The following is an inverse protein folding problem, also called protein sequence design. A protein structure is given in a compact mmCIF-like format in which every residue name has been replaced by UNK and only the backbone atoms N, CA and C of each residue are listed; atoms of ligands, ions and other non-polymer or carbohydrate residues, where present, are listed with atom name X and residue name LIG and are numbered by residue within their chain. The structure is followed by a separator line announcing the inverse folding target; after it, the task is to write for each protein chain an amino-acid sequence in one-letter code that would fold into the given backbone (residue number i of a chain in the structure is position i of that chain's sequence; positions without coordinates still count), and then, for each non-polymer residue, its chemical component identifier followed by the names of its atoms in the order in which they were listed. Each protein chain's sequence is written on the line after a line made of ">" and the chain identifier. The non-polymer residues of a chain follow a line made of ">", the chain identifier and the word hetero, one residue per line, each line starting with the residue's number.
data_IF_814417230123
#
_entry.id   IF_814417230123
#
_cell.length_a   1.000
_cell.length_b   1.000
_cell.length_c   1.000
_cell.angle_alpha   90.00
_cell.angle_beta   90.00
_cell.angle_gamma   90.00
#
_symmetry.space_group_name_H-M   'P 1'
#
loop_
_entity.id
_entity.type
_entity.pdbx_description
1 polymer ?
#
# COMPACT_ATOMS: atom_id res chain seq x y z
N UNK A 1 -5.04 -12.41 28.99
CA UNK A 1 -4.46 -11.56 28.96
C UNK A 1 -4.47 -11.03 30.69
N UNK A 2 -2.95 -10.45 31.06
CA UNK A 2 -2.87 -10.35 32.11
C UNK A 2 -3.57 -9.00 32.61
N UNK A 3 -4.05 -9.12 33.99
CA UNK A 3 -5.14 -7.86 34.56
C UNK A 3 -4.34 -7.13 34.52
N UNK A 4 -4.10 -5.53 34.15
CA UNK A 4 -3.71 -4.50 34.47
C UNK A 4 -4.31 -3.47 35.43
N UNK A 5 -3.69 -3.28 36.00
CA UNK A 5 -4.07 -2.09 37.26
C UNK A 5 -4.86 -0.54 36.83
N UNK A 6 -6.29 -0.60 36.45
CA UNK A 6 -6.42 0.35 35.84
C UNK A 6 -6.22 1.56 36.73
N UNK A 7 -6.42 2.11 37.89
CA UNK A 7 -5.96 3.17 38.73
C UNK A 7 -4.63 2.81 39.54
N UNK A 8 -3.62 2.13 39.22
CA UNK A 8 -1.91 1.72 39.96
C UNK A 8 -2.37 1.60 41.61
N UNK A 9 -4.30 1.39 41.46
CA UNK A 9 -3.94 0.96 43.32
C UNK A 9 -3.70 -0.95 43.32
N UNK A 10 -3.18 -1.57 42.25
CA UNK A 10 -2.78 -2.86 41.99
C UNK A 10 -1.61 -3.26 41.66
N UNK A 11 -0.55 -3.98 42.31
CA UNK A 11 0.41 -4.58 40.53
C UNK A 11 -0.56 -5.11 39.88
N UNK A 12 0.16 -4.77 38.70
CA UNK A 12 -0.19 -5.59 37.56
C UNK A 12 0.00 -7.36 37.77
N UNK A 13 -0.75 -8.15 37.13
CA UNK A 13 -0.28 -9.35 37.14
C UNK A 13 0.18 -9.63 36.42
N UNK A 14 1.41 -10.09 36.10
CA UNK A 14 2.21 -10.91 35.22
C UNK A 14 2.21 -12.20 34.72
N UNK A 15 1.77 -12.29 33.43
CA UNK A 15 2.06 -13.84 32.97
C UNK A 15 2.51 -14.72 34.18
N UNK A 16 2.24 -15.91 34.09
CA UNK A 16 3.08 -16.75 35.30
C UNK A 16 4.38 -17.46 34.56
N UNK A 17 5.21 -16.94 34.28
CA UNK A 17 6.25 -17.73 33.23
C UNK A 17 6.49 -19.21 33.60
N UNK A 18 5.67 -20.07 34.64
CA UNK A 18 5.46 -21.29 34.97
C UNK A 18 4.43 -21.78 34.18
N UNK A 19 3.30 -21.57 33.85
CA UNK A 19 1.83 -21.96 32.66
C UNK A 19 2.55 -22.25 32.05
N UNK A 20 3.65 -22.70 30.80
CA UNK A 20 3.85 -23.69 29.98
C UNK A 20 4.11 -25.06 30.53
N UNK A 21 4.72 -25.30 31.84
CA UNK A 21 4.97 -26.38 32.34
C UNK A 21 3.67 -27.65 32.89
N UNK A 22 2.07 -26.61 32.70
CA UNK A 22 1.07 -27.45 33.19
C UNK A 22 0.56 -28.13 31.41
N UNK A 23 1.06 -27.23 30.56
CA UNK A 23 0.99 -27.26 28.90
C UNK A 23 1.57 -28.82 29.11
N UNK A 24 2.76 -28.30 28.80
CA UNK A 24 3.85 -29.77 28.78
C UNK A 24 3.94 -30.84 29.59
N UNK A 25 2.80 -30.98 30.82
CA UNK A 25 2.60 -32.02 31.76
C UNK A 25 1.38 -32.79 30.87
N UNK A 26 0.27 -32.10 30.55
CA UNK A 26 -0.73 -32.14 30.04
C UNK A 26 -0.52 -33.79 29.06
N UNK A 27 -1.29 -34.74 29.49
CA UNK A 27 -1.05 -36.27 28.81
C UNK A 27 -2.03 -36.35 27.38
N UNK A 28 -2.96 -35.33 27.27
CA UNK A 28 -4.00 -34.74 26.04
C UNK A 28 -2.88 -34.15 24.69
N UNK A 29 -1.97 -33.35 25.55
CA UNK A 29 -1.34 -32.86 24.61
C UNK A 29 0.13 -33.12 24.27
N UNK A 30 0.70 -33.98 25.00
CA UNK A 30 1.43 -34.94 24.59
C UNK A 30 0.66 -35.84 23.62
N UNK A 31 0.00 -36.45 23.86
CA UNK A 31 -0.76 -37.27 23.24
C UNK A 31 -0.98 -36.94 21.24
N UNK A 32 -1.47 -35.59 21.63
CA UNK A 32 -1.18 -35.02 20.45
C UNK A 32 0.00 -34.56 19.58
N UNK A 33 0.96 -33.89 20.17
CA UNK A 33 1.99 -34.11 19.69
C UNK A 33 2.88 -35.53 19.16
N UNK A 34 2.48 -36.81 20.16
CA UNK A 34 2.82 -38.03 19.20
C UNK A 34 2.45 -38.04 18.79
N UNK A 35 1.03 -37.87 18.58
CA UNK A 35 0.57 -37.73 16.86
C UNK A 35 1.03 -36.92 15.46
N UNK A 36 1.94 -35.79 15.79
CA UNK A 36 1.80 -34.95 14.68
C UNK A 36 2.90 -35.69 14.05
N UNK A 37 2.79 -36.30 12.85
CA UNK A 37 4.04 -36.47 11.71
C UNK A 37 4.91 -35.17 11.48
N UNK A 38 6.26 -35.27 11.27
CA UNK A 38 7.27 -34.06 10.65
C UNK A 38 7.24 -34.85 8.85
N UNK A 39 6.21 -33.59 8.04
CA UNK A 39 6.53 -33.49 6.50
C UNK A 39 7.52 -33.31 6.78
N UNK A 40 8.57 -34.35 5.87
CA UNK A 40 9.47 -33.93 5.48
C UNK A 40 9.06 -33.28 4.12
N UNK A 41 9.41 -31.85 4.06
CA UNK A 41 10.24 -30.68 3.31
C UNK A 41 10.98 -31.34 3.30
N UNK A 42 11.83 -32.12 2.04
CA UNK A 42 12.97 -31.78 1.13
C UNK A 42 14.00 -30.72 2.19
N UNK A 43 14.83 -31.04 3.20
CA UNK A 43 16.09 -30.32 3.18
C UNK A 43 16.72 -29.65 2.01
N UNK A 44 16.39 -30.40 1.01
CA UNK A 44 16.65 -29.10 -0.41
C UNK A 44 15.05 -28.57 -0.56
N UNK A 45 14.69 -26.79 -0.56
CA UNK A 45 13.92 -26.90 -0.50
C UNK A 45 13.77 -27.15 -2.32
N UNK A 46 12.81 -27.60 -3.29
CA UNK A 46 12.70 -27.87 -3.96
C UNK A 46 12.96 -26.79 -5.19
N UNK A 47 14.18 -26.87 -5.67
CA UNK A 47 14.92 -25.34 -6.25
C UNK A 47 14.54 -25.79 -7.93
N UNK A 48 13.75 -27.07 -8.07
CA UNK A 48 13.13 -27.42 -9.30
C UNK A 48 11.48 -26.69 -9.05
N UNK A 49 11.00 -26.66 -8.01
CA UNK A 49 9.95 -25.95 -7.93
C UNK A 49 9.67 -24.20 -8.10
N UNK A 50 10.98 -23.79 -7.40
CA UNK A 50 11.07 -22.16 -7.86
C UNK A 50 11.76 -21.71 -8.57
N UNK A 51 11.38 -21.35 -9.97
CA UNK A 51 11.75 -20.92 -11.44
C UNK A 51 12.42 -19.70 -11.35
N UNK A 52 13.27 -19.67 -10.24
CA UNK A 52 14.34 -18.65 -10.52
C UNK A 52 15.71 -18.40 -11.51
N UNK A 53 15.58 -17.35 -11.73
CA UNK A 53 16.38 -16.66 -13.08
C UNK A 53 17.36 -16.02 -12.91
N UNK A 54 18.21 -16.57 -13.39
CA UNK A 54 19.22 -14.90 -13.53
C UNK A 54 18.92 -13.77 -14.62
N UNK A 55 19.16 -12.83 -14.02
CA UNK A 55 18.51 -11.57 -15.10
C UNK A 55 20.11 -10.88 -15.37
N UNK A 56 19.84 -11.58 -16.87
CA UNK A 56 20.98 -10.83 -18.04
C UNK A 56 19.93 -10.67 -19.18
N UNK A 57 20.08 -9.02 -19.23
CA UNK A 57 19.64 -8.35 -19.93
C UNK A 57 19.83 -6.85 -19.88
N UNK A 58 20.02 -6.04 -22.12
CA UNK A 58 20.83 -5.42 -21.99
C UNK A 58 19.71 -3.92 -21.96
N UNK A 59 18.52 -4.38 -21.09
CA UNK A 59 17.57 -3.19 -21.69
C UNK A 59 18.20 -2.14 -21.16
N UNK A 60 17.67 -0.91 -21.08
CA UNK A 60 18.12 0.94 -21.35
C UNK A 60 17.17 0.64 -19.26
N UNK A 61 17.74 1.79 -18.65
CA UNK A 61 17.42 1.68 -17.26
C UNK A 61 16.41 3.06 -17.26
N UNK A 62 15.24 2.70 -16.23
CA UNK A 62 14.49 4.04 -16.09
C UNK A 62 15.29 5.19 -15.70
N UNK A 63 14.68 6.82 -15.80
CA UNK A 63 15.35 8.02 -15.84
C UNK A 63 15.24 8.56 -14.50
N UNK A 64 13.49 8.43 -14.64
CA UNK A 64 12.79 9.58 -13.50
C UNK A 64 12.18 8.30 -13.03
N UNK A 65 12.34 8.51 -11.04
CA UNK A 65 11.84 7.86 -9.93
C UNK A 65 10.77 8.80 -9.54
N UNK A 66 9.50 8.28 -9.10
CA UNK A 66 8.95 9.02 -8.06
C UNK A 66 8.30 7.64 -7.05
N UNK A 67 8.50 8.14 -5.79
CA UNK A 67 8.24 7.31 -4.57
C UNK A 67 7.19 8.18 -3.76
N UNK A 68 6.15 7.12 -3.20
CA UNK A 68 5.20 7.74 -2.88
C UNK A 68 4.97 6.81 -1.55
N UNK A 69 5.10 7.48 -0.21
CA UNK A 69 4.66 6.92 0.96
C UNK A 69 3.61 7.76 1.90
N UNK A 70 3.05 6.84 3.12
CA UNK A 70 1.89 7.06 3.88
C UNK A 70 2.33 7.16 5.40
N UNK A 71 1.97 7.90 5.98
CA UNK A 71 1.69 7.54 7.55
C UNK A 71 0.58 7.84 8.01
N UNK A 72 0.47 7.26 9.36
CA UNK A 72 -0.79 7.84 10.27
C UNK A 72 -0.49 7.62 11.34
N UNK A 73 -1.45 8.51 12.29
CA UNK A 73 -0.94 8.54 13.84
C UNK A 73 -2.30 8.48 14.29
N UNK A 74 -2.58 8.03 15.47
CA UNK A 74 -3.87 8.21 16.68
C UNK A 74 -3.06 8.66 17.61
N UNK A 75 -4.27 10.07 18.16
CA UNK A 75 -4.32 11.18 18.82
C UNK A 75 -4.96 11.08 19.93
N UNK A 76 -5.16 10.21 21.20
CA UNK A 76 -5.95 10.55 22.01
C UNK A 76 -5.81 11.49 23.12
N UNK A 77 -6.63 12.61 23.57
CA UNK A 77 -6.76 13.49 24.72
C UNK A 77 -7.93 13.74 25.37
N UNK A 78 -8.04 14.63 26.45
CA UNK A 78 -9.08 14.93 27.14
C UNK A 78 -9.01 13.63 28.22
N UNK A 79 -10.29 14.02 29.29
CA UNK A 79 -10.83 13.38 30.17
C UNK A 79 -12.03 12.16 30.10
N UNK A 80 -12.29 11.44 30.45
CA UNK A 80 -13.41 10.10 30.34
C UNK A 80 -14.92 11.02 29.81
N UNK A 81 -15.64 10.62 28.38
CA UNK A 81 -14.43 9.36 27.44
C UNK A 81 -13.30 10.54 26.83
N UNK A 82 -12.56 10.17 26.41
CA UNK A 82 -11.33 10.40 25.78
C UNK A 82 -11.77 10.72 23.99
N UNK A 83 -11.18 11.90 23.63
CA UNK A 83 -11.30 12.35 21.87
C UNK A 83 -10.75 11.59 21.47
N UNK A 84 -10.46 11.50 20.61
CA UNK A 84 -10.17 10.48 19.64
C UNK A 84 -9.57 11.18 18.37
N UNK A 85 -8.46 11.62 17.34
CA UNK A 85 -8.16 12.14 16.10
C UNK A 85 -7.50 10.73 15.74
N UNK A 86 -7.13 10.50 14.45
CA UNK A 86 -6.39 10.01 13.21
C UNK A 86 -5.67 11.15 12.35
N UNK A 87 -4.51 11.74 12.43
CA UNK A 87 -3.56 12.72 11.97
C UNK A 87 -3.32 11.51 10.60
N UNK A 88 -3.45 11.75 9.15
CA UNK A 88 -2.86 10.81 8.51
C UNK A 88 -1.67 11.85 6.95
N UNK A 89 -1.11 11.24 6.85
CA UNK A 89 -0.21 12.03 5.88
C UNK A 89 0.58 11.37 4.91
N UNK A 90 0.41 11.60 3.78
CA UNK A 90 1.27 11.00 2.58
C UNK A 90 2.27 11.96 1.70
N UNK A 91 3.29 11.13 1.55
CA UNK A 91 3.92 12.04 0.81
C UNK A 91 4.68 11.39 -0.55
N UNK A 92 4.63 12.40 -1.42
CA UNK A 92 5.11 12.10 -3.19
C UNK A 92 7.04 12.45 -3.49
N UNK A 93 7.59 11.92 -3.24
CA UNK A 93 8.84 12.08 -4.07
C UNK A 93 8.96 12.13 -5.56
N UNK A 94 9.76 12.92 -6.27
CA UNK A 94 10.30 13.07 -7.49
C UNK A 94 11.76 12.83 -7.16
N UNK A 95 12.49 12.21 -7.49
CA UNK A 95 13.60 11.66 -7.64
C UNK A 95 14.77 11.65 -8.96
N UNK A 96 15.30 12.19 -9.26
CA UNK A 96 16.39 12.16 -10.78
C UNK A 96 17.40 10.95 -10.18
N UNK A 97 17.77 9.94 -11.13
CA UNK A 97 18.43 8.87 -10.98
C UNK A 97 19.52 9.14 -10.65
N UNK A 98 19.96 10.10 -11.70
CA UNK A 98 21.64 11.44 -11.82
C UNK A 98 21.82 11.94 -10.13
N UNK A 99 20.86 11.99 -9.47
CA UNK A 99 20.91 12.97 -8.23
C UNK A 99 20.91 11.79 -7.50
N UNK A 100 20.67 10.38 -7.24
CA UNK A 100 21.27 9.59 -6.79
C UNK A 100 22.17 8.91 -6.65
N UNK A 101 22.23 8.87 -7.71
CA UNK A 101 24.02 8.45 -7.97
C UNK A 101 25.06 9.10 -7.22
N UNK A 102 25.20 10.06 -6.90
CA UNK A 102 25.93 10.95 -6.55
C UNK A 102 26.04 11.36 -4.81
N UNK A 103 24.77 10.27 -4.16
CA UNK A 103 24.92 10.08 -2.51
C UNK A 103 25.58 8.85 -2.53
N UNK A 104 26.44 8.64 -1.65
CA UNK A 104 27.36 7.84 -0.80
C UNK A 104 25.79 7.04 0.35
N UNK A 105 25.50 4.99 -0.40
CA UNK A 105 24.45 4.57 0.06
C UNK A 105 24.68 3.66 0.89
N UNK A 106 25.90 4.28 1.43
CA UNK A 106 26.49 3.63 3.15
C UNK A 106 26.45 4.25 3.72
N UNK A 107 26.94 5.91 3.28
CA UNK A 107 26.70 7.21 4.73
C UNK A 107 25.91 8.27 4.23
N UNK A 108 24.58 8.57 3.71
CA UNK A 108 24.40 9.63 2.87
C UNK A 108 24.75 10.81 3.84
N UNK A 109 24.67 11.80 3.30
CA UNK A 109 25.11 13.39 3.92
C UNK A 109 23.79 13.80 3.91
N UNK A 110 23.20 13.68 5.53
CA UNK A 110 21.98 14.88 6.00
C UNK A 110 22.21 16.05 4.67
N UNK A 111 22.76 16.44 4.49
CA UNK A 111 22.37 18.16 3.70
C UNK A 111 22.35 17.97 2.22
N UNK A 112 22.75 16.22 1.76
CA UNK A 112 22.46 16.19 0.28
C UNK A 112 20.61 15.89 0.28
N UNK A 113 20.60 14.79 1.34
CA UNK A 113 19.18 14.27 1.66
C UNK A 113 18.44 15.22 1.87
N UNK A 114 18.71 16.67 2.58
CA UNK A 114 17.56 17.64 2.48
C UNK A 114 17.45 18.09 1.38
N UNK A 115 18.80 18.41 0.51
CA UNK A 115 18.21 19.24 -0.89
C UNK A 115 17.61 18.94 -1.93
N UNK A 116 17.40 17.53 -1.84
CA UNK A 116 16.79 16.27 -2.52
C UNK A 116 15.02 16.90 -2.24
N UNK A 117 15.19 16.43 -0.95
CA UNK A 117 13.78 17.11 -0.33
C UNK A 117 12.93 18.30 -0.65
N UNK A 118 13.76 19.31 -0.44
CA UNK A 118 13.15 20.54 -0.07
C UNK A 118 12.47 21.21 -1.74
N UNK A 119 12.65 20.42 -2.72
CA UNK A 119 12.29 21.12 -3.72
C UNK A 119 11.68 20.26 -4.81
N UNK A 120 11.09 18.74 -4.15
CA UNK A 120 11.07 17.62 -4.82
C UNK A 120 10.07 16.79 -4.16
N UNK A 121 9.63 17.19 -3.18
CA UNK A 121 8.40 16.78 -2.32
C UNK A 121 7.05 17.47 -2.30
N UNK A 122 6.01 16.24 -2.52
CA UNK A 122 4.79 17.06 -2.40
C UNK A 122 3.81 16.31 -1.44
N UNK A 123 3.15 16.73 -0.36
CA UNK A 123 2.12 16.40 0.44
C UNK A 123 1.28 16.28 0.98
N UNK A 124 0.47 15.25 0.92
CA UNK A 124 -1.25 15.04 1.18
C UNK A 124 -1.33 15.22 3.14
N UNK A 125 -2.24 15.99 3.37
CA UNK A 125 -2.43 16.17 5.21
C UNK A 125 -3.68 16.45 5.36
N UNK A 126 -4.71 15.02 6.15
CA UNK A 126 -5.63 15.29 7.08
C UNK A 126 -5.53 14.79 8.67
N UNK A 127 -6.81 15.11 8.34
CA UNK A 127 -7.35 14.50 10.33
C UNK A 127 -8.63 14.03 10.07
N UNK A 128 -8.99 12.95 11.24
CA UNK A 128 -10.29 12.06 11.05
C UNK A 128 -10.68 11.94 11.95
N UNK A 129 -11.69 12.87 12.89
CA UNK A 129 -12.28 12.52 14.01
C UNK A 129 -12.65 10.92 14.16
N UNK A 130 -12.24 10.07 15.07
CA UNK A 130 -12.15 8.71 15.47
C UNK A 130 -13.39 8.86 16.40
N UNK A 131 -13.57 9.04 17.84
CA UNK A 131 -14.12 9.24 19.07
C UNK A 131 -14.73 10.27 19.89
N UNK A 132 -15.89 10.50 20.29
CA UNK A 132 -16.12 11.37 21.27
C UNK A 132 -16.02 13.06 20.52
N UNK A 133 -15.99 13.32 19.08
CA UNK A 133 -15.73 13.80 18.20
C UNK A 133 -17.07 14.60 17.52
N UNK A 134 -17.17 16.00 17.29
CA UNK A 134 -18.24 16.04 16.09
C UNK A 134 -18.12 17.28 15.72
N UNK A 135 -17.92 18.16 14.67
CA UNK A 135 -17.48 18.78 13.79
C UNK A 135 -18.84 19.88 13.51
N UNK A 136 -18.77 20.91 12.37
CA UNK A 136 -19.69 21.56 12.21
C UNK A 136 -20.86 20.98 11.12
N UNK A 137 -20.04 19.89 10.24
CA UNK A 137 -20.65 18.83 9.27
C UNK A 137 -21.38 17.86 9.58
N UNK A 138 -21.53 17.93 11.27
CA UNK A 138 -22.23 16.76 11.80
C UNK A 138 -21.81 16.34 12.79
N UNK A 139 -22.29 14.99 13.10
CA UNK A 139 -22.18 13.38 13.38
C UNK A 139 -20.79 13.24 12.90
N UNK A 140 -20.03 11.86 13.39
CA UNK A 140 -19.00 12.03 12.29
C UNK A 140 -18.82 11.02 11.35
N UNK A 141 -19.73 10.39 10.81
CA UNK A 141 -20.56 10.01 9.87
C UNK A 141 -20.27 10.76 8.78
N UNK A 142 -20.49 11.75 8.80
CA UNK A 142 -21.01 13.07 8.14
C UNK A 142 -19.78 13.69 7.84
N UNK A 143 -18.96 14.21 9.24
CA UNK A 143 -17.71 14.55 9.28
C UNK A 143 -16.52 13.73 8.43
N UNK A 144 -16.63 12.87 8.67
CA UNK A 144 -15.44 11.72 7.77
C UNK A 144 -15.64 11.86 6.06
N UNK A 145 -17.26 11.48 5.97
CA UNK A 145 -16.95 11.80 4.56
C UNK A 145 -16.96 13.02 3.52
N UNK A 146 -17.07 14.19 4.32
CA UNK A 146 -17.00 15.75 3.93
C UNK A 146 -15.47 16.03 4.11
N UNK A 147 -14.68 15.49 5.34
CA UNK A 147 -13.45 15.96 5.17
C UNK A 147 -12.60 14.69 4.29
N UNK A 148 -13.29 14.00 3.53
CA UNK A 148 -12.29 12.82 2.49
C UNK A 148 -12.57 13.29 1.46
N UNK A 149 -13.82 14.28 0.98
CA UNK A 149 -14.25 14.88 -0.03
C UNK A 149 -13.23 16.11 -0.26
N UNK A 150 -13.35 16.83 0.42
CA UNK A 150 -12.57 18.52 0.38
C UNK A 150 -11.48 18.55 0.49
N UNK A 151 -10.73 17.09 1.54
CA UNK A 151 -9.63 17.58 1.32
C UNK A 151 -8.60 16.45 0.29
N UNK A 152 -9.07 15.83 -0.82
CA UNK A 152 -9.02 15.73 -1.86
C UNK A 152 -8.94 16.82 -3.14
N UNK A 153 -9.74 17.97 -2.87
CA UNK A 153 -10.13 18.74 -3.70
C UNK A 153 -9.16 20.14 -2.98
N UNK A 154 -8.95 20.51 -1.72
CA UNK A 154 -7.79 21.50 -1.40
C UNK A 154 -6.42 21.15 -2.13
N UNK A 155 -6.35 20.00 -2.01
CA UNK A 155 -4.44 19.75 -1.58
C UNK A 155 -4.17 20.01 -3.25
N UNK A 156 -3.02 20.57 -3.72
CA UNK A 156 -2.62 20.58 -5.27
C UNK A 156 -3.16 21.14 -5.76
N UNK A 157 -4.67 22.23 -5.75
CA UNK A 157 -5.51 22.63 -6.21
C UNK A 157 -6.16 21.52 -7.03
N UNK A 158 -6.14 20.18 -5.84
CA UNK A 158 -7.79 19.43 -6.84
C UNK A 158 -6.99 18.59 -7.74
N UNK A 159 -5.56 18.12 -7.88
CA UNK A 159 -5.20 17.48 -8.61
C UNK A 159 -5.25 15.76 -8.45
N UNK A 160 -5.14 15.45 -7.10
CA UNK A 160 -5.53 14.12 -6.55
C UNK A 160 -7.08 13.76 -6.58
N UNK A 161 -8.48 14.90 -6.49
CA UNK A 161 -9.55 14.78 -6.78
C UNK A 161 -9.63 14.10 -8.09
N UNK A 162 -8.77 15.02 -9.22
CA UNK A 162 -9.16 15.14 -10.55
C UNK A 162 -7.99 13.80 -11.11
N UNK A 163 -7.15 13.28 -10.14
CA UNK A 163 -6.71 12.19 -10.66
C UNK A 163 -8.19 10.51 -10.27
N UNK A 164 -8.82 11.13 -9.08
CA UNK A 164 -9.73 10.06 -8.79
C UNK A 164 -11.04 10.00 -9.98
N UNK A 165 -11.32 11.27 -10.16
CA UNK A 165 -12.01 10.88 -11.52
C UNK A 165 -11.63 10.48 -12.53
N UNK A 166 -10.17 10.72 -13.09
CA UNK A 166 -9.93 10.16 -14.34
C UNK A 166 -9.45 8.48 -13.92
N UNK A 167 -9.22 7.98 -13.09
CA UNK A 167 -9.39 6.80 -12.68
C UNK A 167 -10.90 6.44 -12.93
N UNK A 168 -11.70 6.60 -12.42
CA UNK A 168 -13.41 6.54 -11.65
C UNK A 168 -14.14 6.30 -12.78
N UNK A 169 -13.78 7.49 -14.06
CA UNK A 169 -14.33 7.68 -15.34
C UNK A 169 -13.97 7.20 -16.52
N UNK A 170 -12.48 6.33 -16.04
CA UNK A 170 -11.49 6.19 -17.35
C UNK A 170 -11.27 7.27 -18.13
N UNK A 171 -10.75 8.40 -18.03
CA UNK A 171 -10.66 9.64 -18.43
C UNK A 171 -9.30 9.62 -19.64
N UNK A 172 -8.44 8.21 -19.82
CA UNK A 172 -7.67 8.21 -20.73
C UNK A 172 -8.56 7.33 -21.86
N UNK A 173 -9.87 7.05 -22.24
CA UNK A 173 -10.49 6.87 -23.35
C UNK A 173 -11.46 7.49 -23.56
N UNK A 174 -11.91 7.65 -25.08
CA UNK A 174 -12.81 8.20 -25.75
C UNK A 174 -14.58 7.93 -25.04
N UNK A 175 -14.48 6.84 -24.05
CA UNK A 175 -15.37 6.81 -24.20
C UNK A 175 -16.16 6.94 -22.74
N UNK A 176 -17.39 7.59 -22.95
CA UNK A 176 -17.54 8.34 -21.20
C UNK A 176 -18.05 7.39 -20.44
N UNK A 177 -17.38 6.87 -19.17
CA UNK A 177 -17.98 6.09 -18.75
C UNK A 177 -18.64 6.55 -17.34
N UNK A 178 -19.59 5.82 -16.16
CA UNK A 178 -20.02 6.14 -15.38
C UNK A 178 -19.26 5.46 -14.20
N UNK A 179 -19.37 5.83 -13.00
CA UNK A 179 -18.48 5.74 -11.73
C UNK A 179 -18.91 4.28 -11.89
N UNK A 180 -17.96 2.97 -11.32
CA UNK A 180 -18.19 1.88 -10.24
C UNK A 180 -19.62 2.04 -9.42
N UNK A 181 -20.76 1.08 -9.62
CA UNK A 181 -21.54 0.51 -8.68
C UNK A 181 -21.23 1.09 -6.64
N UNK A 182 -21.98 1.85 -6.26
CA UNK A 182 -21.48 1.81 -4.84
C UNK A 182 -23.50 2.11 -3.82
N UNK A 183 -23.07 1.39 -2.52
CA UNK A 183 -24.19 1.88 -1.32
C UNK A 183 -24.27 3.05 -1.29
N UNK A 184 -25.57 3.97 -1.10
CA UNK A 184 -25.57 4.92 -0.31
C UNK A 184 -25.09 4.80 1.21
N UNK A 185 -24.77 6.32 0.98
CA UNK A 185 -24.11 6.45 2.83
C UNK A 185 -25.63 6.31 3.90
N UNK A 186 -26.93 6.72 3.11
CA UNK A 186 -27.92 6.76 3.99
C UNK A 186 -28.94 6.69 3.74
N UNK A 187 -29.03 5.60 2.72
CA UNK A 187 -30.40 4.90 2.78
C UNK A 187 -29.98 3.47 2.57
N UNK A 188 -28.91 2.81 2.43
CA UNK A 188 -27.86 1.91 2.19
C UNK A 188 -28.16 1.02 0.76
N UNK A 189 -28.66 2.16 -0.31
CA UNK A 189 -29.24 1.40 -1.67
C UNK A 189 -28.39 1.01 -2.50
N UNK A 190 -28.48 0.49 -3.18
CA UNK A 190 -26.97 0.26 -4.19
C UNK A 190 -27.25 1.77 -5.46
N UNK A 191 -26.44 2.45 -5.47
CA UNK A 191 -26.84 3.22 -6.90
C UNK A 191 -26.02 2.73 -7.75
N UNK A 192 -26.04 2.86 -9.57
CA UNK A 192 -25.74 1.84 -10.85
C UNK A 192 -24.15 2.97 -10.88
N UNK A 193 -24.15 4.27 -10.57
CA UNK A 193 -22.69 4.92 -9.84
C UNK A 193 -23.04 6.30 -10.63
N UNK A 194 -22.07 7.03 -10.68
CA UNK A 194 -22.41 8.85 -11.05
C UNK A 194 -22.40 8.72 -12.26
N UNK A 195 -23.25 9.90 -13.02
CA UNK A 195 -23.07 10.50 -14.63
C UNK A 195 -21.46 10.65 -14.33
N UNK A 196 -20.84 10.74 -15.61
CA UNK A 196 -19.97 11.14 -15.92
C UNK A 196 -19.01 12.20 -15.81
N UNK A 197 -18.21 12.34 -14.96
CA UNK A 197 -17.49 13.51 -14.76
C UNK A 197 -18.28 14.53 -13.77
N UNK A 198 -19.42 13.55 -13.02
CA UNK A 198 -20.17 14.39 -11.94
C UNK A 198 -18.79 14.14 -10.50
N UNK A 199 -19.52 15.09 -9.84
CA UNK A 199 -18.29 15.55 -8.19
C UNK A 199 -19.85 14.66 -7.35
N UNK A 200 -21.24 15.49 -7.35
CA UNK A 200 -21.99 15.17 -6.42
C UNK A 200 -23.04 14.66 -6.91
N UNK A 201 -24.28 14.23 -6.59
CA UNK A 201 -25.52 13.85 -7.10
C UNK A 201 -26.42 13.56 -5.61
N UNK A 202 -27.50 13.70 -6.09
CA UNK A 202 -29.11 13.22 -5.24
C UNK A 202 -29.05 11.68 -5.16
N UNK A 203 -29.73 11.48 -4.16
CA UNK A 203 -29.62 9.73 -3.97
C UNK A 203 -30.76 9.55 -5.14
N UNK A 204 -31.03 8.39 -6.29
CA UNK A 204 -32.27 8.50 -6.39
C UNK A 204 -33.35 7.72 -5.78
N UNK A 205 -32.91 7.32 -4.50
CA UNK A 205 -34.03 6.67 -3.61
C UNK A 205 -34.26 7.58 -2.30
N UNK A 206 -33.33 8.27 -1.54
CA UNK A 206 -33.65 8.79 -0.38
C UNK A 206 -33.60 10.16 -1.22
N UNK A 207 -33.06 10.93 -2.00
CA UNK A 207 -33.08 12.08 -2.37
C UNK A 207 -31.68 13.20 -1.37
N UNK A 208 -31.18 12.26 -0.66
CA UNK A 208 -29.52 13.17 -0.13
C UNK A 208 -28.76 12.84 -0.70
N UNK A 209 -27.73 14.26 -0.48
CA UNK A 209 -26.66 14.40 -1.13
C UNK A 209 -25.50 13.11 -0.92
N UNK A 210 -24.64 12.52 -2.00
CA UNK A 210 -24.13 11.46 -2.11
C UNK A 210 -22.76 12.29 -3.28
N UNK A 211 -21.35 12.11 -2.42
CA UNK A 211 -20.78 12.70 -2.70
C UNK A 211 -19.49 11.76 -3.52
N UNK A 212 -18.98 11.97 -4.84
CA UNK A 212 -18.35 10.96 -5.61
C UNK A 212 -17.05 10.50 -4.87
N UNK A 213 -17.09 10.52 -3.60
CA UNK A 213 -15.77 9.84 -2.85
C UNK A 213 -16.38 8.88 -2.07
N UNK A 214 -17.61 9.09 -1.63
CA UNK A 214 -18.72 7.91 -1.32
C UNK A 214 -18.57 6.70 -1.81
N UNK A 215 -18.42 6.47 -3.33
CA UNK A 215 -18.06 5.50 -4.13
C UNK A 215 -17.17 4.56 -3.45
N UNK A 216 -15.91 4.89 -2.82
CA UNK A 216 -14.97 4.43 -2.18
C UNK A 216 -15.42 3.51 -1.15
N UNK A 217 -16.43 3.61 -0.24
CA UNK A 217 -17.20 3.16 0.62
C UNK A 217 -16.92 3.07 2.08
N UNK A 218 -16.04 4.04 1.91
CA UNK A 218 -15.49 4.56 3.64
C UNK A 218 -16.54 4.69 4.90
N UNK A 219 -17.68 5.05 4.01
CA UNK A 219 -18.72 4.83 5.38
C UNK A 219 -19.87 3.53 5.19
N UNK A 220 -18.96 2.27 4.97
CA UNK A 220 -19.27 1.00 5.39
C UNK A 220 -18.89 0.62 6.19
N UNK A 221 -17.85 1.05 6.73
CA UNK A 221 -16.65 0.70 8.18
C UNK A 221 -16.97 1.83 9.65
N UNK A 222 -17.56 3.19 9.32
CA UNK A 222 -18.08 3.54 10.63
C UNK A 222 -19.35 3.27 10.91
N UNK A 223 -19.83 4.06 11.88
CA UNK A 223 -20.82 4.22 12.23
C UNK A 223 -21.37 5.31 13.21
N UNK A 224 -22.45 6.15 13.44
CA UNK A 224 -23.07 7.30 13.25
C UNK A 224 -22.01 8.49 13.99
N UNK A 225 -21.36 7.89 15.60
CA UNK A 225 -20.63 8.85 16.71
C UNK A 225 -18.95 7.81 16.38
N UNK A 226 -18.55 6.94 15.82
CA UNK A 226 -17.29 6.57 15.85
C UNK A 226 -16.81 5.93 14.25
N UNK A 227 -15.42 6.23 14.10
CA UNK A 227 -14.83 5.80 12.83
C UNK A 227 -13.94 4.50 13.48
N UNK A 228 -13.55 3.36 13.38
CA UNK A 228 -12.57 2.79 13.47
C UNK A 228 -10.90 3.14 12.70
N UNK A 229 -10.06 2.94 13.49
CA UNK A 229 -8.72 3.03 12.50
C UNK A 229 -8.65 3.00 11.84
N UNK A 230 -8.50 1.63 11.07
CA UNK A 230 -9.24 1.09 9.77
C UNK A 230 -9.31 1.76 8.86
N UNK A 231 -10.56 3.14 8.88
CA UNK A 231 -10.48 4.60 8.13
C UNK A 231 -9.25 4.99 7.62
N UNK A 232 -8.58 5.31 8.54
CA UNK A 232 -7.85 6.21 8.59
C UNK A 232 -6.21 5.30 7.61
N UNK A 233 -6.29 4.27 8.09
CA UNK A 233 -5.20 3.37 7.08
C UNK A 233 -5.79 2.90 5.99
N UNK A 234 -7.03 2.78 5.68
CA UNK A 234 -7.87 2.57 4.02
C UNK A 234 -7.43 3.95 3.14
N UNK A 235 -8.09 5.15 3.82
CA UNK A 235 -7.72 6.38 3.26
C UNK A 235 -6.21 6.57 3.20
N UNK A 236 -5.16 6.78 3.77
CA UNK A 236 -3.88 6.66 3.28
C UNK A 236 -3.59 5.46 2.48
N UNK A 237 -4.06 4.58 1.86
CA UNK A 237 -4.02 3.82 0.90
C UNK A 237 -4.11 3.97 -0.63
N UNK A 238 -5.43 4.24 -0.03
CA UNK A 238 -6.15 5.27 -0.83
C UNK A 238 -5.26 6.54 -1.84
N UNK A 239 -5.01 7.11 -0.42
CA UNK A 239 -4.14 8.98 -0.86
C UNK A 239 -3.09 8.37 -1.59
N UNK A 240 -2.00 7.16 -1.04
CA UNK A 240 -0.96 6.83 -1.82
C UNK A 240 -0.97 6.79 -3.60
N UNK A 241 -2.27 5.66 -3.70
CA UNK A 241 -2.56 5.47 -4.72
C UNK A 241 -3.04 6.48 -5.77
N UNK A 242 -3.45 7.29 -5.09
CA UNK A 242 -3.85 8.60 -6.10
C UNK A 242 -3.00 9.47 -6.36
N UNK A 243 -2.20 9.74 -5.09
CA UNK A 243 -0.72 10.62 -5.35
C UNK A 243 0.05 9.86 -6.39
N UNK A 244 0.51 8.56 -6.41
CA UNK A 244 1.39 8.00 -7.65
C UNK A 244 0.57 8.26 -8.53
N UNK A 245 -1.05 8.02 -8.95
CA UNK A 245 -1.38 8.06 -10.48
C UNK A 245 -1.35 9.67 -10.87
N UNK A 246 -1.31 10.38 -10.02
CA UNK A 246 -1.29 12.03 -10.18
C UNK A 246 -0.42 12.54 -11.27
N UNK A 247 0.96 12.21 -11.24
CA UNK A 247 1.95 12.27 -11.71
C UNK A 247 1.72 11.29 -13.49
N UNK A 248 1.51 10.27 -13.06
CA UNK A 248 0.94 9.47 -14.42
C UNK A 248 -0.01 10.00 -15.07
N UNK A 249 -0.90 10.21 -14.28
CA UNK A 249 -2.05 11.12 -15.53
C UNK A 249 -1.61 12.19 -16.11
N UNK A 250 -0.51 13.18 -14.95
CA UNK A 250 -0.02 14.42 -16.01
C UNK A 250 0.74 13.59 -16.75
N UNK A 251 1.55 13.22 -16.71
CA UNK A 251 2.30 12.67 -18.01
C UNK A 251 1.78 11.85 -18.84
N UNK A 252 1.05 11.34 -19.04
CA UNK A 252 -0.14 10.59 -19.95
C UNK A 252 -0.77 11.60 -20.63
N UNK A 253 -0.79 12.80 -19.91
CA UNK A 253 -1.68 14.03 -20.89
C UNK A 253 -0.70 14.73 -21.66
N UNK A 254 0.77 14.63 -21.30
CA UNK A 254 2.09 15.49 -21.58
C UNK A 254 2.37 15.44 -23.16
N UNK A 255 2.70 16.44 -23.93
CA UNK A 255 3.48 15.79 -24.94
C UNK A 255 4.51 14.91 -25.35
N UNK A 256 5.99 15.33 -24.41
CA UNK A 256 6.47 14.15 -24.61
C UNK A 256 5.98 12.50 -23.90
N UNK A 257 5.64 11.89 -25.19
CA UNK A 257 5.03 10.58 -24.54
C UNK A 257 6.25 9.68 -23.93
N UNK A 258 7.31 9.61 -24.58
CA UNK A 258 8.34 9.18 -23.80
C UNK A 258 8.52 8.82 -22.41
N UNK A 259 8.38 9.77 -21.98
CA UNK A 259 8.69 10.62 -20.45
C UNK A 259 8.24 9.85 -19.90
N UNK A 260 7.10 9.52 -19.72
CA UNK A 260 6.49 7.97 -18.81
C UNK A 260 6.75 6.82 -18.90
N UNK A 261 6.81 6.41 -20.05
CA UNK A 261 7.55 5.26 -20.41
C UNK A 261 9.23 4.90 -19.62
N UNK A 262 10.01 6.15 -19.36
CA UNK A 262 10.74 6.66 -19.21
C UNK A 262 10.94 6.46 -16.97
N UNK A 263 9.85 6.71 -16.97
CA UNK A 263 9.61 6.79 -15.49
C UNK A 263 9.54 5.62 -15.10
N UNK A 264 9.72 5.12 -13.52
CA UNK A 264 9.90 4.22 -12.40
C UNK A 264 8.66 4.87 -11.19
N UNK A 265 7.77 4.22 -11.25
CA UNK A 265 6.39 4.77 -10.19
C UNK A 265 6.84 3.65 -8.84
N UNK A 266 7.22 3.99 -8.01
CA UNK A 266 7.58 3.55 -6.70
C UNK A 266 5.98 3.70 -5.43
N UNK A 267 5.40 2.30 -4.64
CA UNK A 267 5.26 2.60 -3.41
C UNK A 267 5.64 1.68 -2.75
N UNK A 268 5.68 2.28 -1.44
CA UNK A 268 5.92 0.98 -0.23
C UNK A 268 4.63 0.31 0.24
N UNK A 269 4.89 -0.90 0.33
CA UNK A 269 3.68 -2.13 0.32
C UNK A 269 3.28 -2.08 -0.89
N UNK A 270 2.35 -3.28 -0.94
CA UNK A 270 1.57 -4.02 -2.25
C UNK A 270 0.39 -3.22 -2.71
N UNK A 271 0.48 -3.17 -4.48
CA UNK A 271 0.12 -2.79 -5.21
C UNK A 271 -1.34 -3.39 -4.98
N UNK A 272 -2.57 -3.56 -4.55
CA UNK A 272 -3.51 -3.83 -3.77
C UNK A 272 -4.41 -2.33 -3.35
N UNK A 273 -5.71 -2.58 -3.08
CA UNK A 273 -6.92 -2.23 -2.38
C UNK A 273 -7.78 -3.42 -1.86
N UNK A 274 -7.91 -3.77 -0.69
CA UNK A 274 -8.69 -4.54 -0.34
C UNK A 274 -10.39 -4.24 -0.14
N UNK A 275 -11.17 -5.40 0.85
CA UNK A 275 -12.55 -4.64 0.82
C UNK A 275 -13.49 -3.59 0.29
N UNK A 276 -13.86 -3.55 0.34
CA UNK A 276 -15.02 -2.11 -0.31
C UNK A 276 -14.16 -1.00 -1.17
N UNK A 277 -12.98 -0.51 -1.03
CA UNK A 277 -11.61 0.11 -1.91
C UNK A 277 -11.24 -0.74 -3.41
N UNK A 278 -11.71 -1.85 -3.35
CA UNK A 278 -10.99 -2.95 -4.41
C UNK A 278 -11.94 -1.85 -5.98
N UNK A 279 -12.87 -1.39 -5.25
CA UNK A 279 -13.58 -0.68 -6.99
C UNK A 279 -12.79 0.01 -8.05
N UNK A 280 -11.42 0.78 -7.06
CA UNK A 280 -10.45 1.14 -8.27
C UNK A 280 -9.92 0.26 -9.27
N UNK A 281 -9.75 -1.45 -8.20
CA UNK A 281 -8.51 -2.39 -8.94
C UNK A 281 -9.10 -2.33 -10.42
N UNK A 282 -10.31 -2.77 -10.81
CA UNK A 282 -10.65 -2.89 -12.29
C UNK A 282 -10.24 -1.64 -13.06
N UNK A 283 -10.48 -0.63 -12.97
CA UNK A 283 -10.06 0.19 -14.05
C UNK A 283 -8.63 1.12 -13.74
N UNK A 284 -7.95 0.41 -12.62
CA UNK A 284 -6.54 0.40 -12.73
C UNK A 284 -5.93 -0.54 -13.53
N UNK A 285 -6.45 -1.74 -13.63
CA UNK A 285 -5.95 -2.73 -14.66
C UNK A 285 -6.66 -2.53 -16.56
N UNK A 286 -7.77 -2.03 -16.19
CA UNK A 286 -8.01 -1.56 -17.56
C UNK A 286 -7.28 -0.06 -17.99
N UNK A 287 -6.61 0.37 -17.26
CA UNK A 287 -5.71 1.67 -18.30
C UNK A 287 -4.22 0.94 -18.02
N UNK A 288 -3.60 0.09 -17.47
CA UNK A 288 -2.51 -0.95 -17.34
C UNK A 288 -2.49 -1.57 -18.61
N UNK A 289 -3.68 -2.01 -18.78
CA UNK A 289 -3.82 -2.88 -20.07
C UNK A 289 -3.34 -1.87 -21.68
N UNK A 290 -4.64 -0.80 -21.27
CA UNK A 290 -4.96 0.28 -22.34
C UNK A 290 -3.09 1.38 -22.55
N UNK A 291 -2.32 1.35 -21.74
CA UNK A 291 -1.19 1.64 -21.40
C UNK A 291 -0.02 0.74 -22.70
N UNK A 292 0.01 -0.51 -22.23
CA UNK A 292 0.85 -1.92 -22.91
C UNK A 292 0.26 -1.41 -24.39
N UNK A 293 -0.77 -2.11 -24.70
CA UNK A 293 -1.43 -1.98 -26.06
C UNK A 293 -1.25 -0.53 -26.85
N UNK A 294 -1.30 0.50 -25.69
CA UNK A 294 -0.66 1.86 -27.10
C UNK A 294 0.65 2.10 -27.10
N UNK A 295 1.34 0.86 -26.81
CA UNK A 295 2.49 0.36 -26.92
C UNK A 295 3.76 1.56 -25.85
N UNK A 296 2.67 2.30 -24.45
CA UNK A 296 3.00 3.26 -23.75
C UNK A 296 3.50 2.20 -22.69
N UNK A 297 3.93 1.92 -22.20
CA UNK A 297 4.33 1.11 -20.81
C UNK A 297 4.33 1.81 -19.68
N UNK A 298 3.50 1.75 -18.22
CA UNK A 298 3.76 2.48 -17.67
C UNK A 298 4.39 1.76 -16.20
N UNK A 299 5.88 2.08 -16.16
CA UNK A 299 5.96 0.95 -14.85
C UNK A 299 6.21 1.02 -13.34
N UNK A 300 5.33 0.67 -12.86
CA UNK A 300 5.12 0.95 -11.30
C UNK A 300 5.28 -0.48 -10.47
N UNK A 301 5.92 -0.15 -9.43
CA UNK A 301 6.45 -1.27 -8.33
C UNK A 301 5.99 -1.14 -6.98
N UNK A 302 5.49 -2.16 -6.25
CA UNK A 302 5.12 -2.06 -4.65
C UNK A 302 6.35 -2.92 -4.07
N UNK A 303 6.61 -2.23 -3.07
CA UNK A 303 7.43 -2.47 -2.72
C UNK A 303 7.89 -3.45 -0.90
N UNK A 304 7.16 -4.74 -0.59
CA UNK A 304 6.70 -5.43 0.69
C UNK A 304 7.94 -5.94 1.23
N UNK A 305 7.46 -5.13 2.59
CA UNK A 305 9.06 -4.92 3.51
C UNK A 305 8.64 -6.19 4.68
N UNK A 306 7.41 -7.03 4.90
CA UNK A 306 6.76 -7.72 5.70
C UNK A 306 5.69 -8.41 5.03
N UNK A 307 5.14 -9.10 5.81
CA UNK A 307 3.76 -10.53 6.11
C UNK A 307 4.46 -11.35 4.94
N UNK A 308 3.01 -12.33 4.78
CA UNK A 308 3.39 -13.76 4.31
C UNK A 308 4.43 -13.94 3.15
N UNK A 309 4.53 -12.93 2.11
CA UNK A 309 5.33 -13.23 0.66
C UNK A 309 6.85 -13.03 1.46
N UNK A 310 7.18 -11.73 2.17
CA UNK A 310 8.48 -11.56 2.90
C UNK A 310 8.74 -12.38 3.30
N UNK A 311 8.08 -13.39 4.51
CA UNK A 311 8.31 -13.92 5.71
C UNK A 311 9.11 -15.18 5.01
N UNK A 312 7.95 -16.04 4.00
CA UNK A 312 8.56 -17.00 3.06
C UNK A 312 9.51 -16.78 1.88
N UNK A 313 10.27 -15.80 1.42
CA UNK A 313 10.99 -14.94 1.02
C UNK A 313 12.39 -15.24 1.59
N UNK A 314 12.18 -14.90 2.52
CA UNK A 314 13.02 -14.93 4.16
C UNK A 314 13.81 -16.75 4.51
N UNK A 315 12.34 -17.77 4.61
CA UNK A 315 12.54 -18.94 4.58
C UNK A 315 13.23 -19.40 3.75
N UNK A 316 13.27 -19.33 2.36
CA UNK A 316 14.08 -19.77 1.75
C UNK A 316 15.41 -19.28 0.25
N UNK A 317 15.34 -18.02 0.88
CA UNK A 317 16.58 -16.80 0.23
C UNK A 317 18.11 -17.41 0.14
N UNK A 318 18.42 -18.31 1.59
CA UNK A 318 19.43 -18.53 1.53
C UNK A 318 20.28 -19.65 0.37
N UNK A 319 18.94 -20.53 -0.11
CA UNK A 319 18.99 -21.73 -0.83
C UNK A 319 19.43 -20.87 -2.42
N UNK A 320 18.94 -20.03 -2.86
CA UNK A 320 19.11 -19.12 -3.93
C UNK A 320 20.27 -18.37 -4.38
N UNK A 321 20.80 -18.27 -5.45
CA UNK A 321 21.45 -17.04 -5.56
C UNK A 321 21.24 -15.71 -5.88
N UNK A 322 22.19 -14.77 -5.56
CA UNK A 322 23.28 -14.69 -5.53
C UNK A 322 23.50 -14.70 -3.85
N UNK A 323 24.85 -15.79 -4.07
CA UNK A 323 25.24 -16.53 -3.02
C UNK A 323 26.42 -15.46 -2.89
N UNK A 324 27.44 -15.19 -3.62
CA UNK A 324 28.55 -14.49 -3.81
C UNK A 324 27.91 -12.83 -4.26
N UNK A 325 28.67 -11.47 -4.11
CA UNK A 325 28.46 -9.92 -4.65
C UNK A 325 28.79 -10.02 -6.23
N UNK A 326 29.35 -10.83 -6.39
CA UNK A 326 30.28 -10.93 -7.78
C UNK A 326 29.12 -11.61 -8.69
N UNK A 327 28.47 -12.64 -8.37
CA UNK A 327 27.05 -13.06 -8.75
C UNK A 327 25.77 -11.87 -9.75
N UNK A 328 25.09 -12.55 -10.68
CA UNK A 328 24.25 -11.38 -10.87
C UNK A 328 22.97 -11.72 -10.36
N UNK A 329 22.26 -10.80 -10.07
CA UNK A 329 20.70 -10.83 -9.59
C UNK A 329 19.79 -11.69 -10.17
N UNK A 330 18.78 -12.38 -9.19
CA UNK A 330 18.34 -13.71 -9.68
C UNK A 330 16.90 -12.86 -9.35
N UNK A 331 15.66 -13.60 -9.88
CA UNK A 331 14.36 -12.97 -9.57
C UNK A 331 13.27 -14.07 -9.84
N UNK A 332 12.16 -14.41 -9.62
CA UNK A 332 11.12 -15.25 -9.70
C UNK A 332 9.87 -14.78 -9.73
N UNK A 333 9.29 -14.77 -10.89
CA UNK A 333 8.01 -13.70 -11.21
C UNK A 333 7.47 -15.27 -10.86
N UNK A 334 5.96 -15.02 -9.71
CA UNK A 334 5.55 -16.42 -8.70
C UNK A 334 4.33 -16.42 -9.35
N UNK A 335 3.84 -17.70 -9.84
CA UNK A 335 2.66 -18.01 -10.80
C UNK A 335 1.76 -18.10 -9.26
N UNK A 336 0.28 -17.81 -9.80
CA UNK A 336 -0.63 -18.20 -8.79
C UNK A 336 -0.80 -19.63 -8.20
N UNK A 337 -0.34 -20.66 -8.38
CA UNK A 337 0.41 -22.41 -8.00
C UNK A 337 1.05 -22.10 -7.58
N UNK A 338 2.03 -21.67 -7.08
CA UNK A 338 3.12 -21.23 -6.41
C UNK A 338 2.81 -20.44 -5.03
N UNK A 339 1.66 -19.88 -5.17
CA UNK A 339 1.55 -18.04 -4.05
C UNK A 339 0.57 -19.53 -3.46
N UNK A 340 -0.60 -20.26 -3.94
CA UNK A 340 -1.69 -20.71 -3.07
C UNK A 340 -0.88 -22.42 -2.50
N UNK A 341 0.03 -23.11 -3.55
CA UNK A 341 0.55 -24.31 -2.76
C UNK A 341 1.54 -23.47 -1.48
N UNK A 342 2.81 -22.95 -1.74
CA UNK A 342 4.14 -22.65 -1.04
C UNK A 342 3.72 -21.71 -0.02
N UNK A 343 3.13 -20.61 -0.04
CA UNK A 343 3.28 -18.96 0.19
C UNK A 343 2.00 -19.26 1.10
N UNK A 344 0.83 -19.33 0.84
CA UNK A 344 -0.31 -19.63 1.45
C UNK A 344 -0.99 -20.49 2.05
N UNK A 345 -0.12 -21.63 1.70
CA UNK A 345 -0.24 -23.08 1.89
C UNK A 345 -2.22 -23.41 2.45
N UNK A 346 -3.07 -23.24 0.80
CA UNK A 346 -4.00 -22.76 0.92
C UNK A 346 -4.57 -24.08 -0.19
N UNK A 347 -5.36 -25.36 -0.19
CA UNK A 347 -5.93 -25.34 -0.99
C UNK A 347 -6.39 -25.13 -2.14
N UNK A 348 -6.28 -25.92 -3.22
CA UNK A 348 -6.68 -24.99 -4.48
C UNK A 348 -8.49 -24.90 -4.39
N UNK A 349 -8.91 -23.76 -4.21
CA UNK A 349 -10.07 -22.84 -4.07
C UNK A 349 -10.37 -22.56 -5.47
N UNK A 350 -11.83 -22.31 -5.36
CA UNK A 350 -12.10 -21.33 -6.56
C UNK A 350 -12.30 -19.61 -6.37
N UNK A 351 -11.65 -19.74 -5.08
CA UNK A 351 -11.14 -18.28 -4.95
C UNK A 351 -9.34 -18.28 -5.60
N UNK A 352 -9.65 -17.31 -6.45
CA UNK A 352 -8.59 -17.02 -7.65
C UNK A 352 -7.80 -15.59 -6.38
N UNK A 353 -6.42 -16.14 -6.75
CA UNK A 353 -5.51 -14.98 -5.98
C UNK A 353 -5.24 -13.81 -6.45
N UNK A 354 -5.69 -12.62 -5.77
CA UNK A 354 -5.76 -11.59 -6.01
C UNK A 354 -7.08 -10.72 -6.83
N UNK A 355 -7.64 -11.86 -7.44
CA UNK A 355 -8.42 -11.52 -8.57
C UNK A 355 -9.82 -10.03 -8.08
N UNK A 356 -10.01 -10.15 -7.04
CA UNK A 356 -10.66 -8.69 -7.05
C UNK A 356 -9.54 -7.40 -5.74
N UNK A 357 -8.56 -7.96 -5.65
CA UNK A 357 -7.91 -6.58 -4.73
C UNK A 357 -6.48 -6.42 -5.45
N UNK A 358 -6.09 -6.98 -5.96
CA UNK A 358 -4.39 -7.15 -6.61
C UNK A 358 -4.22 -6.13 -7.76
N UNK A 359 -3.72 -5.38 -8.28
CA UNK A 359 -3.51 -4.13 -9.76
C UNK A 359 -2.20 -4.90 -10.06
N UNK A 360 -0.83 -5.27 -8.76
CA UNK A 360 0.20 -5.90 -9.10
C UNK A 360 0.53 -7.54 -8.93
N UNK A 361 1.14 -8.15 -9.43
CA UNK A 361 1.74 -10.13 -9.58
C UNK A 361 2.76 -9.73 -8.41
N UNK A 362 3.37 -10.71 -7.73
CA UNK A 362 4.21 -10.89 -6.99
C UNK A 362 5.53 -11.45 -7.82
N UNK A 363 6.61 -10.74 -7.35
CA UNK A 363 8.05 -11.21 -7.77
C UNK A 363 9.18 -11.13 -6.88
N UNK A 364 9.31 -12.41 -6.81
CA UNK A 364 11.13 -12.54 -6.09
C UNK A 364 12.13 -11.75 -6.56
N UNK A 365 12.73 -10.92 -5.70
CA UNK A 365 14.12 -10.53 -6.52
C UNK A 365 15.25 -10.93 -5.12
N UNK A 366 16.20 -11.13 -5.97
CA UNK A 366 17.44 -11.18 -4.83
C UNK A 366 18.35 -10.49 -5.36
N UNK A 367 18.87 -9.33 -5.21
CA UNK A 367 20.24 -8.33 -5.72
C UNK A 367 21.22 -8.75 -5.13
N UNK A 368 21.37 -8.68 -4.13
CA UNK A 368 22.96 -9.81 -3.60
C UNK A 368 22.82 -10.14 -2.54
N UNK A 369 24.23 -11.07 -1.91
CA UNK A 369 23.33 -11.62 -0.88
C UNK A 369 23.49 -10.95 0.60
N UNK A 370 22.40 -11.31 1.04
CA UNK A 370 21.41 -10.64 2.38
C UNK A 370 20.72 -9.35 1.89
N UNK A 371 20.47 -9.25 0.17
CA UNK A 371 19.64 -7.81 -0.34
C UNK A 371 18.50 -8.40 -1.33
N UNK A 372 17.51 -8.87 -0.67
CA UNK A 372 15.89 -9.42 -1.48
C UNK A 372 15.25 -8.32 -1.07
N UNK A 373 13.98 -8.61 -1.68
CA UNK A 373 12.59 -7.81 -2.02
C UNK A 373 11.62 -8.47 -2.59
N UNK A 374 10.23 -8.30 -1.99
CA UNK A 374 9.14 -8.72 -2.45
C UNK A 374 8.95 -7.64 -3.42
N UNK A 375 8.31 -7.85 -4.93
CA UNK A 375 7.98 -6.88 -5.84
C UNK A 375 6.62 -7.27 -6.15
N UNK A 376 5.53 -5.86 -6.31
CA UNK A 376 4.41 -6.20 -6.96
C UNK A 376 4.46 -5.33 -8.24
N UNK A 377 4.10 -6.09 -9.98
CA UNK A 377 4.46 -5.25 -10.89
C UNK A 377 3.05 -5.62 -11.51
N UNK A 378 3.06 -4.71 -12.32
CA UNK A 378 1.12 -5.01 -13.08
C UNK A 378 1.48 -5.74 -14.30
N UNK A 379 0.61 -6.44 -14.43
CA UNK A 379 0.46 -7.16 -16.10
C UNK A 379 -0.36 -6.66 -17.43
N UNK A 380 -1.78 -5.83 -16.83
CA UNK A 380 -2.17 -5.43 -17.63
C UNK A 380 -3.72 -5.87 -16.88
N UNK A 381 -4.41 -7.04 -17.51
CA UNK A 381 -5.50 -7.44 -17.42
C UNK A 381 -5.40 -8.45 -16.39
N UNK A 382 -6.88 -9.03 -15.45
CA UNK A 382 -6.13 -10.17 -14.86
C UNK A 382 -6.43 -11.38 -15.48
N UNK A 383 -5.56 -12.35 -15.20
CA UNK A 383 -6.21 -13.68 -15.75
C UNK A 383 -6.38 -14.96 -14.66
N UNK A 384 -6.71 -15.76 -14.30
CA UNK A 384 -7.09 -16.50 -13.25
C UNK A 384 -6.14 -17.65 -13.89
N UNK A 385 -5.66 -18.42 -15.07
CA UNK A 385 -4.62 -19.10 -14.97
C UNK A 385 -3.55 -19.65 -13.61
N UNK A 386 -3.73 -20.59 -13.40
CA UNK A 386 -2.63 -21.44 -12.43
C UNK A 386 -1.23 -20.82 -12.75
N UNK A 387 -0.80 -21.04 -13.81
CA UNK A 387 0.38 -20.53 -14.21
C UNK A 387 0.63 -19.54 -14.37
N UNK A 388 -0.20 -18.33 -14.36
CA UNK A 388 -0.19 -16.74 -14.78
C UNK A 388 0.35 -16.27 -13.42
N UNK A 389 0.89 -15.24 -13.25
CA UNK A 389 2.13 -14.54 -14.23
C UNK A 389 2.96 -15.44 -14.92
N UNK A 390 3.17 -15.29 -16.36
CA UNK A 390 4.54 -15.49 -16.48
C UNK A 390 5.64 -13.90 -17.00
N UNK A 391 7.05 -14.15 -16.97
CA UNK A 391 7.33 -12.67 -17.34
C UNK A 391 7.37 -12.09 -18.04
N UNK A 392 6.37 -12.48 -19.34
CA UNK A 392 6.15 -11.41 -20.58
C UNK A 392 5.05 -10.85 -19.81
N UNK A 393 3.85 -11.42 -19.13
CA UNK A 393 3.11 -10.58 -18.70
C UNK A 393 3.48 -9.36 -18.00
N UNK A 394 4.31 -9.14 -17.21
CA UNK A 394 4.80 -8.24 -16.15
C UNK A 394 5.37 -7.07 -16.84
N UNK A 395 4.34 -6.14 -17.01
CA UNK A 395 4.71 -4.36 -17.53
C UNK A 395 6.09 -3.79 -17.43
N UNK A 396 6.97 -4.17 -18.18
CA UNK A 396 8.48 -3.26 -18.13
C UNK A 396 9.37 -4.25 -17.08
N UNK A 397 9.53 -5.35 -16.80
CA UNK A 397 9.99 -6.28 -16.03
C UNK A 397 11.98 -5.73 -16.08
N UNK A 398 12.08 -6.15 -17.16
CA UNK A 398 13.58 -5.72 -17.70
C UNK A 398 14.66 -4.67 -17.42
N UNK A 399 13.52 -3.72 -17.67
CA UNK A 399 13.90 -2.32 -17.42
C UNK A 399 13.37 -2.19 -15.76
N UNK A 400 12.82 -2.50 -15.15
CA UNK A 400 12.59 -2.44 -13.80
C UNK A 400 13.58 -3.06 -13.32
N UNK A 401 13.60 -4.26 -13.29
CA UNK A 401 14.79 -5.21 -12.65
C UNK A 401 16.60 -4.42 -13.30
N UNK A 402 16.68 -4.08 -14.18
CA UNK A 402 18.20 -3.18 -14.34
C UNK A 402 17.96 -1.61 -13.48
N UNK A 403 17.27 -1.15 -13.29
CA UNK A 403 16.93 0.07 -12.66
C UNK A 403 17.14 -0.35 -11.16
N UNK A 404 16.49 -1.38 -10.97
CA UNK A 404 16.72 -1.76 -8.88
C UNK A 404 17.67 -1.25 -8.41
N UNK A 405 19.06 -2.05 -8.80
CA UNK A 405 19.91 -1.94 -8.45
C UNK A 405 20.95 -0.40 -8.08
N UNK A 406 20.40 0.62 -8.50
CA UNK A 406 21.05 1.75 -8.79
C UNK A 406 20.21 2.31 -7.32
N UNK A 407 19.18 1.39 -7.16
CA UNK A 407 18.21 1.97 -6.09
C UNK A 407 18.23 1.53 -4.64
N UNK A 408 19.12 0.56 -4.49
CA UNK A 408 18.95 -0.32 -3.73
C UNK A 408 19.32 0.58 -2.42
N UNK A 409 19.01 0.57 -1.18
CA UNK A 409 19.91 1.26 0.06
C UNK A 409 20.29 0.04 0.82
N UNK A 410 21.80 0.68 1.22
CA UNK A 410 22.25 -0.46 2.43
C UNK A 410 21.98 -0.18 4.27
N UNK A 411 20.80 1.08 4.31
CA UNK A 411 20.98 0.93 5.78
C UNK A 411 19.82 0.00 6.02
N UNK A 412 18.94 -0.31 5.29
CA UNK A 412 18.02 -1.21 5.92
C UNK A 412 18.17 -2.81 4.71
N UNK A 413 17.74 -3.77 5.61
CA UNK A 413 17.91 -4.91 4.20
C UNK A 413 16.02 -4.99 3.46
N UNK A 414 16.74 -4.91 2.13
CA UNK A 414 15.61 -4.87 1.14
C UNK A 414 15.00 -3.65 0.91
N UNK A 415 15.34 -2.34 1.59
CA UNK A 415 14.97 -1.53 1.11
C UNK A 415 15.45 -0.37 -0.33
N UNK A 416 14.82 0.44 -0.53
CA UNK A 416 14.70 1.21 -1.77
C UNK A 416 15.24 3.11 -1.49
N UNK A 417 16.20 3.32 -1.67
CA UNK A 417 16.42 4.70 -0.78
C UNK A 417 15.30 5.80 -1.47
N UNK A 418 14.40 5.43 -2.60
CA UNK A 418 13.36 6.58 -2.49
C UNK A 418 12.53 6.56 -1.97
N UNK A 419 12.20 4.96 -1.62
CA UNK A 419 11.00 4.94 -0.28
C UNK A 419 11.37 5.11 0.88
N UNK A 420 12.57 4.93 1.42
CA UNK A 420 13.28 5.97 2.47
C UNK A 420 13.00 7.39 2.81
N UNK A 421 13.43 8.14 1.67
CA UNK A 421 13.31 9.60 1.86
C UNK A 421 11.62 10.00 1.69
N UNK A 422 10.86 9.57 0.89
CA UNK A 422 9.58 9.34 1.29
C UNK A 422 8.77 9.30 2.13
N UNK A 423 9.42 8.00 3.05
CA UNK A 423 8.72 7.53 4.60
C UNK A 423 9.66 8.92 5.72
N UNK A 424 11.04 9.03 5.37
CA UNK A 424 11.30 10.54 6.33
C UNK A 424 10.42 11.78 6.17
N UNK A 425 9.88 11.94 5.34
CA UNK A 425 9.00 13.09 5.03
C UNK A 425 7.58 12.61 5.49
N UNK A 426 6.57 11.30 5.56
CA UNK A 426 5.73 11.28 5.38
C UNK A 426 5.56 10.65 6.88
N UNK A 427 6.47 10.44 7.51
CA UNK A 427 6.69 9.87 8.80
C UNK A 427 6.14 10.85 9.98
N UNK A 428 5.49 10.50 11.04
CA UNK A 428 4.62 11.42 11.75
C UNK A 428 4.59 10.47 13.25
N UNK A 429 5.56 9.02 13.52
CA UNK A 429 5.67 8.33 14.52
C UNK A 429 6.51 8.44 15.57
N UNK A 430 7.43 9.62 15.06
CA UNK A 430 8.58 9.94 16.67
C UNK A 430 8.26 10.64 17.44
N UNK A 431 8.71 10.58 18.38
CA UNK A 431 8.06 10.85 19.67
C UNK A 431 9.83 12.03 19.35
N UNK A 432 9.34 13.50 19.60
CA UNK A 432 8.11 13.74 20.09
C UNK A 432 6.61 15.00 19.69
N UNK A 433 6.88 13.97 18.67
CA UNK A 433 5.48 14.83 17.07
C UNK A 433 4.18 14.06 17.80
N UNK A 434 3.85 12.91 18.16
CA UNK A 434 2.96 12.75 18.62
C UNK A 434 2.18 13.25 20.25
N UNK A 435 3.47 13.55 21.10
CA UNK A 435 2.78 14.74 22.22
C UNK A 435 2.73 15.98 22.15
N UNK A 436 3.20 16.57 20.88
CA UNK A 436 3.38 18.03 20.50
C UNK A 436 1.61 18.04 19.48
N UNK A 437 1.44 17.03 18.88
CA UNK A 437 -0.09 16.81 18.06
C UNK A 437 -0.77 16.45 19.43
N UNK A 438 -0.82 16.34 20.43
CA UNK A 438 -1.86 15.66 21.54
C UNK A 438 -1.86 17.20 22.60
N UNK A 439 -1.06 18.27 22.32
CA UNK A 439 -0.90 19.66 22.90
C UNK A 439 -1.87 20.34 21.63
N UNK A 440 -1.56 20.11 20.62
CA UNK A 440 -1.94 21.19 19.59
C UNK A 440 -3.53 20.59 19.61
N UNK A 441 -3.99 19.51 19.92
CA UNK A 441 -5.11 18.83 19.93
C UNK A 441 -5.92 19.98 20.92
N UNK A 442 -5.55 19.88 22.18
CA UNK A 442 -5.72 20.04 23.35
C UNK A 442 -6.17 22.02 23.43
N UNK A 443 -5.16 22.51 22.36
CA UNK A 443 -5.18 23.84 22.61
C UNK A 443 -6.49 24.64 21.53
N UNK A 444 -6.48 23.86 20.83
CA UNK A 444 -7.46 24.04 19.56
C UNK A 444 -8.62 23.43 19.98
N UNK A 445 -8.98 22.23 19.94
CA UNK A 445 -10.33 21.94 20.38
C UNK A 445 -11.20 22.55 21.42
N UNK A 446 -11.88 23.65 20.83
CA UNK A 446 -12.42 24.31 22.04
C UNK A 446 -13.68 23.38 22.64
N UNK A 447 -13.60 23.23 24.14
CA UNK A 447 -14.93 22.45 24.55
C UNK A 447 -15.85 23.09 24.86
N UNK A 448 -17.35 23.09 23.80
CA UNK A 448 -18.40 23.37 24.18
C UNK A 448 -19.30 22.94 25.73
#
# INVERSE_FOLDING_TARGET
>A
MPYSSVNGNLPNESASKLGHLNVIKSSWVKSLIEDFEYVETSTEIDTRRTNWKEFDSNSDPLMNIWAVDGSFVKVTAGNHPPKEVAFIKTALLMVDKVKIELIDPKCPHPLQIRDIMDNSALFHSTVFPLNNIRTSKGNNYDAVRHIIFDSLQIDENGAYYETLKWITYKKWDTLKDISPNFQCPSCAKVIDGFPYDSDTMKCPYCHNDVLLTDMLGFHLDMIEDSAPESVASAYMLIVETLMLFTPIRLLWDYSDHALISNTLFIKDGPLSLASQYSKLVPNIRIFMQFAKDKGRPVHIIGCEKSGKFFDHLISIENNVPPHSRNEKMHYFVLPHQYILDEVQRRPLSENQYGSRTNWGEKIYVKAEPGTFMVLNIPTGFYNSANDFPKDADIIGLNRILQTIPSLISRKHEGALFPIELANGIASMSSYPSAKILERYMDSNIKSK
#
